data_IF_830100210734
#
_entry.id   IF_830100210734
#
_cell.length_a   1.000
_cell.length_b   1.000
_cell.length_c   1.000
_cell.angle_alpha   90.00
_cell.angle_beta   90.00
_cell.angle_gamma   90.00
#
_symmetry.space_group_name_H-M   'P 1'
#
loop_
_entity.id
_entity.type
_entity.pdbx_description
1 polymer ?
#
# COMPACT_ATOMS: atom_id res chain seq x y z
N UNK A 1 -19.94 1.71 -17.79
CA UNK A 1 -20.01 0.88 -16.46
C UNK A 1 -19.61 1.75 -15.38
N UNK A 2 -20.66 2.24 -14.30
CA UNK A 2 -19.74 3.15 -13.36
C UNK A 2 -19.17 2.36 -12.29
N UNK A 3 -18.22 2.34 -11.60
CA UNK A 3 -17.73 1.44 -10.93
C UNK A 3 -18.29 1.79 -9.63
N UNK A 4 -18.75 3.37 -9.03
CA UNK A 4 -19.00 3.14 -7.74
C UNK A 4 -20.57 2.64 -7.49
N UNK A 5 -21.69 2.11 -8.65
CA UNK A 5 -22.36 1.47 -8.61
C UNK A 5 -22.43 0.23 -8.81
N UNK A 6 -21.08 -0.78 -9.07
CA UNK A 6 -20.92 -2.07 -8.90
C UNK A 6 -20.13 -2.28 -7.32
N UNK A 7 -19.78 -1.24 -6.74
CA UNK A 7 -19.29 -1.64 -5.28
C UNK A 7 -20.13 -1.34 -4.20
N UNK A 8 -21.06 -0.86 -4.59
CA UNK A 8 -22.44 -0.32 -3.63
C UNK A 8 -23.13 -1.49 -3.38
N UNK A 9 -22.69 -2.91 -4.66
CA UNK A 9 -23.51 -4.15 -4.57
C UNK A 9 -22.41 -5.77 -3.86
N UNK A 10 -21.02 -5.04 -4.34
CA UNK A 10 -19.81 -6.26 -3.77
C UNK A 10 -18.80 -5.50 -4.04
N UNK A 11 -17.68 -6.02 -3.48
CA UNK A 11 -16.53 -6.41 -3.62
C UNK A 11 -15.94 -6.83 -5.02
N UNK A 12 -15.03 -6.35 -5.98
CA UNK A 12 -15.36 -7.13 -7.30
C UNK A 12 -13.20 -7.39 -7.13
N UNK A 13 -12.99 -8.20 -8.00
CA UNK A 13 -11.60 -8.39 -8.42
C UNK A 13 -11.47 -7.39 -9.44
N UNK A 14 -10.39 -7.45 -9.72
CA UNK A 14 -9.86 -6.36 -10.85
C UNK A 14 -8.45 -6.54 -11.33
N UNK A 15 -7.80 -6.53 -12.42
CA UNK A 15 -6.46 -6.48 -12.75
C UNK A 15 -6.10 -4.70 -12.96
N UNK A 16 -5.30 -4.40 -12.07
CA UNK A 16 -4.84 -2.89 -12.23
C UNK A 16 -3.53 -2.77 -12.31
N UNK A 17 -3.03 -1.69 -12.74
CA UNK A 17 -1.60 -0.87 -13.03
C UNK A 17 -0.61 -0.94 -11.77
N UNK A 18 -0.43 -1.23 -10.85
CA UNK A 18 0.43 -1.08 -9.60
C UNK A 18 0.74 0.43 -9.45
N UNK A 19 1.18 1.08 -10.95
CA UNK A 19 1.71 2.41 -10.81
C UNK A 19 0.58 3.35 -10.67
N UNK A 20 -0.97 2.90 -10.77
CA UNK A 20 -1.74 3.92 -10.75
C UNK A 20 -2.71 4.38 -9.88
N UNK A 21 -1.72 3.17 -8.85
CA UNK A 21 -2.71 3.35 -7.06
C UNK A 21 -1.38 4.08 -6.51
N UNK A 22 -2.35 4.14 -5.60
CA UNK A 22 -1.65 5.30 -4.97
C UNK A 22 -1.59 4.63 -3.20
N UNK A 23 -0.80 5.13 -2.22
CA UNK A 23 -0.21 4.76 -1.13
C UNK A 23 -1.77 5.49 0.13
N UNK A 24 -1.84 5.03 0.92
CA UNK A 24 -2.55 5.45 1.89
C UNK A 24 -1.97 6.16 3.47
N UNK A 25 -0.50 5.71 3.18
CA UNK A 25 0.26 5.96 4.38
C UNK A 25 1.83 6.89 4.01
N UNK A 26 2.14 7.53 4.44
CA UNK A 26 3.14 8.27 4.06
C UNK A 26 4.23 7.38 3.98
N UNK A 27 4.69 6.27 4.96
CA UNK A 27 5.40 5.73 5.30
C UNK A 27 5.56 4.17 4.93
N UNK A 28 5.86 3.22 4.81
CA UNK A 28 5.71 1.49 5.70
C UNK A 28 7.11 1.00 6.08
N UNK A 29 6.73 -0.11 6.84
CA UNK A 29 7.85 -0.84 7.62
C UNK A 29 8.61 -1.57 6.64
N UNK A 30 9.90 -1.80 6.61
CA UNK A 30 10.34 -2.90 5.86
C UNK A 30 10.47 -4.31 6.28
N UNK A 31 9.46 -5.10 7.28
CA UNK A 31 9.00 -6.20 7.29
C UNK A 31 7.16 -6.65 7.54
N UNK A 32 6.84 -7.40 7.04
CA UNK A 32 5.44 -7.74 6.86
C UNK A 32 4.93 -8.13 8.37
N UNK A 33 3.86 -8.14 9.07
CA UNK A 33 3.27 -8.25 10.05
C UNK A 33 3.02 -9.34 10.64
N UNK A 34 3.49 -10.01 11.29
CA UNK A 34 3.65 -11.59 11.76
C UNK A 34 4.48 -12.50 11.55
N UNK A 35 5.48 -12.04 10.60
CA UNK A 35 6.73 -12.99 9.88
C UNK A 35 7.98 -12.87 10.64
N UNK A 36 8.50 -14.20 11.44
CA UNK A 36 9.84 -15.34 10.72
C UNK A 36 10.44 -14.57 9.77
N UNK A 37 11.09 -13.42 9.51
CA UNK A 37 11.96 -12.90 8.68
C UNK A 37 11.83 -12.61 7.28
N UNK A 38 10.46 -12.46 6.34
CA UNK A 38 10.45 -11.95 5.34
C UNK A 38 9.93 -10.83 5.41
N UNK A 39 11.31 -9.74 4.27
CA UNK A 39 10.76 -8.55 4.53
C UNK A 39 10.41 -7.84 3.02
N UNK A 40 10.28 -6.53 3.20
CA UNK A 40 9.85 -5.84 1.77
C UNK A 40 10.66 -6.08 0.68
N UNK A 41 11.99 -6.33 1.13
CA UNK A 41 13.15 -6.38 0.18
C UNK A 41 13.71 -7.59 -0.80
N UNK A 42 13.08 -8.92 0.56
CA UNK A 42 13.16 -10.52 -0.27
C UNK A 42 11.89 -10.42 -1.17
N UNK A 43 10.82 -9.58 -1.14
CA UNK A 43 9.67 -9.54 -1.54
C UNK A 43 9.63 -9.02 -3.20
N UNK A 44 10.54 -8.01 -3.24
CA UNK A 44 10.64 -7.27 -4.49
C UNK A 44 11.80 -8.46 -5.40
N UNK A 45 12.73 -8.65 -4.26
CA UNK A 45 13.92 -9.70 -4.94
C UNK A 45 13.49 -11.08 -5.27
N UNK A 46 12.51 -11.79 -5.13
CA UNK A 46 11.57 -12.63 -5.47
C UNK A 46 10.62 -12.31 -6.99
N UNK A 47 10.38 -11.28 -6.28
CA UNK A 47 8.92 -11.10 -7.81
C UNK A 47 10.36 -10.60 -9.30
N UNK A 48 11.17 -9.69 -8.62
CA UNK A 48 12.20 -9.35 -9.61
C UNK A 48 12.72 -10.68 -10.50
N UNK A 49 13.39 -12.28 -9.46
CA UNK A 49 13.83 -13.40 -10.45
C UNK A 49 12.97 -14.27 -10.63
N UNK A 50 11.48 -13.99 -10.63
CA UNK A 50 9.94 -14.27 -10.88
C UNK A 50 9.90 -16.09 -9.64
N UNK A 51 10.43 -15.86 -9.26
CA UNK A 51 10.55 -17.02 -7.97
C UNK A 51 9.02 -16.61 -7.05
N UNK A 52 8.14 -15.88 -7.36
CA UNK A 52 6.97 -15.12 -6.72
C UNK A 52 6.64 -14.20 -8.23
N UNK A 53 5.36 -14.62 -8.21
CA UNK A 53 4.41 -14.13 -9.24
C UNK A 53 3.28 -13.26 -8.56
N UNK A 54 2.93 -12.48 -9.01
CA UNK A 54 1.80 -11.57 -8.44
C UNK A 54 0.58 -12.26 -7.84
N UNK A 55 0.20 -13.52 -8.22
CA UNK A 55 -0.90 -14.42 -7.69
C UNK A 55 0.06 -15.19 -6.75
N UNK A 56 1.17 -15.38 -6.50
CA UNK A 56 1.21 -16.10 -5.54
C UNK A 56 1.42 -15.55 -3.90
N UNK A 57 1.18 -13.79 -3.94
CA UNK A 57 1.15 -12.75 -2.95
C UNK A 57 -0.24 -12.61 -2.59
N UNK A 58 -0.54 -12.50 -1.55
CA UNK A 58 -2.13 -11.94 -1.07
C UNK A 58 -2.52 -11.17 -1.63
N UNK A 59 -3.71 -10.83 -1.93
CA UNK A 59 -4.84 -9.92 -3.07
C UNK A 59 -4.51 -8.69 -1.97
N UNK A 60 -3.91 -8.07 -2.61
CA UNK A 60 -4.20 -6.16 -2.00
C UNK A 60 -5.68 -5.78 -2.47
N UNK A 61 -5.72 -5.05 -1.25
CA UNK A 61 -7.35 -4.16 -1.11
C UNK A 61 -7.24 -3.06 -1.42
N UNK A 62 -8.00 -2.06 -2.24
CA UNK A 62 -7.78 -0.91 -2.96
C UNK A 62 -9.05 -0.08 -3.04
N UNK A 63 -9.40 0.95 -2.61
CA UNK A 63 -10.78 1.84 -2.85
C UNK A 63 -10.33 3.03 -3.97
N UNK A 64 -11.42 3.67 -4.16
CA UNK A 64 -11.73 5.00 -5.09
C UNK A 64 -11.67 6.31 -3.84
N UNK A 65 -10.62 6.83 -3.77
CA UNK A 65 -11.04 8.23 -3.34
C UNK A 65 -12.28 9.12 -3.41
N UNK A 66 -12.31 10.17 -2.69
CA UNK A 66 -13.19 11.40 -3.37
C UNK A 66 -13.25 11.76 -4.61
N UNK A 67 -11.51 11.52 -4.93
CA UNK A 67 -11.33 12.04 -6.59
C UNK A 67 -11.39 11.22 -7.30
N UNK A 68 -11.60 10.06 -6.94
CA UNK A 68 -11.85 8.94 -7.85
C UNK A 68 -10.90 8.08 -8.51
N UNK A 69 -9.43 8.35 -7.85
CA UNK A 69 -8.03 7.88 -7.28
C UNK A 69 -7.55 6.85 -6.86
N UNK A 70 -7.32 5.33 -6.85
CA UNK A 70 -7.31 3.94 -6.60
C UNK A 70 -5.80 4.29 -5.07
N UNK A 71 -6.74 4.15 -4.40
CA UNK A 71 -5.75 4.09 -2.63
C UNK A 71 -5.73 2.61 -1.97
N UNK A 72 -4.70 2.20 -1.57
CA UNK A 72 -4.19 1.13 -1.38
C UNK A 72 -4.20 0.71 0.38
N UNK A 73 -4.76 -0.58 0.90
CA UNK A 73 -4.92 -0.74 2.23
C UNK A 73 -3.58 -1.56 2.53
N UNK A 74 -2.73 -1.73 1.09
CA UNK A 74 -1.79 -2.78 1.37
C UNK A 74 -0.77 -2.17 0.84
N UNK A 75 -0.16 -1.00 1.57
CA UNK A 75 0.92 -0.33 0.78
C UNK A 75 1.85 -1.31 0.92
N UNK A 76 2.43 -2.22 1.59
CA UNK A 76 3.51 -2.81 1.67
C UNK A 76 3.78 -3.64 0.17
N UNK A 77 3.03 -4.30 0.00
CA UNK A 77 2.56 -5.51 -1.18
C UNK A 77 2.40 -4.10 -2.85
N UNK A 78 1.70 -2.61 -2.35
CA UNK A 78 1.75 -1.99 -3.34
C UNK A 78 3.17 -2.00 -3.17
N UNK A 79 3.91 -1.40 -2.47
CA UNK A 79 5.69 -0.89 -2.72
C UNK A 79 6.28 -1.96 -3.95
N UNK A 80 6.27 -2.96 -3.34
CA UNK A 80 6.96 -3.99 -3.63
C UNK A 80 6.52 -4.34 -5.15
N UNK A 81 5.50 -4.37 -5.57
CA UNK A 81 4.66 -4.46 -7.12
C UNK A 81 5.21 -2.85 -8.08
N UNK A 82 5.09 -1.98 -7.70
CA UNK A 82 5.56 -0.78 -8.39
C UNK A 82 7.46 -0.54 -8.03
N UNK A 83 8.10 -1.17 -7.13
CA UNK A 83 9.54 -1.86 -7.14
C UNK A 83 9.78 -2.60 -8.42
N UNK A 84 8.82 -3.41 -8.05
CA UNK A 84 9.41 -4.85 -9.17
C UNK A 84 9.21 -4.41 -10.99
N UNK A 85 8.34 -3.43 -11.00
CA UNK A 85 8.25 -2.89 -12.44
C UNK A 85 9.08 -1.87 -12.69
N UNK A 86 9.37 -0.91 -12.15
CA UNK A 86 10.65 -0.04 -11.90
C UNK A 86 11.87 -0.83 -12.33
N UNK A 87 12.31 -1.84 -11.54
CA UNK A 87 13.48 -3.09 -12.21
C UNK A 87 13.20 -4.12 -12.92
N UNK A 88 12.36 -3.36 -14.32
CA UNK A 88 11.82 -4.46 -15.42
C UNK A 88 11.49 -5.55 -15.43
N UNK A 89 10.48 -5.63 -14.05
CA UNK A 89 9.52 -7.12 -14.92
C UNK A 89 8.36 -7.33 -15.25
N UNK A 90 8.23 -8.31 -16.44
CA UNK A 90 7.46 -8.59 -17.41
C UNK A 90 5.91 -8.14 -16.67
N UNK A 91 4.99 -8.77 -15.63
CA UNK A 91 3.94 -8.22 -15.79
C UNK A 91 3.83 -6.41 -15.22
N UNK A 92 2.58 -5.92 -15.71
CA UNK A 92 2.27 -5.09 -16.38
C UNK A 92 0.92 -4.69 -14.86
N UNK A 93 0.08 -5.56 -14.52
CA UNK A 93 -0.87 -5.91 -13.50
C UNK A 93 -0.94 -6.99 -12.64
N UNK A 94 -1.89 -6.73 -11.55
CA UNK A 94 -1.79 -7.34 -10.42
C UNK A 94 -3.25 -7.50 -10.00
N UNK A 95 -3.57 -8.69 -9.85
CA UNK A 95 -4.80 -8.97 -8.52
C UNK A 95 -5.53 -8.23 -7.83
N UNK A 96 -6.28 -7.17 -7.92
CA UNK A 96 -6.77 -6.34 -6.95
C UNK A 96 -7.90 -6.57 -6.20
N UNK A 97 -8.80 -6.36 -5.14
CA UNK A 97 -10.09 -6.04 -4.63
C UNK A 97 -10.32 -4.75 -4.81
N UNK A 98 -11.26 -4.47 -5.30
CA UNK A 98 -11.74 -3.22 -5.09
C UNK A 98 -12.96 -3.24 -4.02
N UNK A 99 -12.52 -2.25 -2.92
CA UNK A 99 -13.52 -2.12 -1.54
C UNK A 99 -13.62 -1.18 -1.61
N UNK A 100 -15.25 -0.86 -1.10
CA UNK A 100 -15.92 0.52 -0.38
C UNK A 100 -14.84 0.71 0.50
N UNK A 101 -14.74 2.25 0.71
CA UNK A 101 -13.79 3.42 1.40
C UNK A 101 -14.25 2.59 3.14
N UNK A 102 -15.43 2.69 2.93
CA UNK A 102 -16.12 2.59 4.37
C UNK A 102 -16.01 1.39 5.02
N UNK A 103 -15.51 0.60 4.46
CA UNK A 103 -15.00 -0.99 4.80
C UNK A 103 -14.37 -0.54 6.00
N UNK A 104 -15.20 -1.23 7.59
CA UNK A 104 -14.68 -1.12 8.68
C UNK A 104 -13.04 -1.73 8.49
N UNK A 105 -13.31 -2.87 8.00
CA UNK A 105 -12.41 -4.43 8.22
C UNK A 105 -10.79 -4.13 7.39
N UNK A 106 -11.29 -3.06 6.23
CA UNK A 106 -10.03 -2.72 5.38
C UNK A 106 -9.27 -1.76 6.13
N UNK A 107 -9.52 -1.09 7.27
CA UNK A 107 -8.79 -0.02 7.78
C UNK A 107 -8.41 1.18 7.17
N UNK A 108 -9.00 1.45 6.36
CA UNK A 108 -9.14 2.79 5.35
C UNK A 108 -8.98 4.02 6.46
N UNK A 109 -9.87 3.98 7.72
CA UNK A 109 -10.54 4.92 8.12
C UNK A 109 -9.19 5.16 9.67
N UNK A 110 -8.93 4.05 10.16
CA UNK A 110 -7.62 4.54 11.16
C UNK A 110 -6.02 4.90 10.51
N UNK A 111 -6.00 4.47 9.14
CA UNK A 111 -4.90 4.57 8.04
C UNK A 111 -5.05 6.12 8.12
N UNK A 112 -6.48 6.79 8.12
CA UNK A 112 -5.86 8.12 7.41
C UNK A 112 -6.07 9.31 8.97
N UNK A 113 -6.59 8.37 9.53
CA UNK A 113 -6.92 9.53 10.78
C UNK A 113 -5.75 9.76 12.23
N UNK A 114 -4.91 8.19 12.09
CA UNK A 114 -3.54 7.96 13.20
C UNK A 114 -2.47 8.50 11.88
N UNK A 115 -2.57 9.17 10.96
CA UNK A 115 -1.68 10.23 10.01
C UNK A 115 -1.53 11.00 10.62
N UNK A 116 -1.03 11.20 11.86
CA UNK A 116 -0.89 12.99 13.04
C UNK A 116 0.15 13.70 11.69
N UNK A 117 -0.87 14.27 11.35
CA UNK A 117 0.15 15.83 10.70
C UNK A 117 0.92 16.54 11.27
N UNK A 118 2.15 16.00 10.10
CA UNK A 118 3.16 17.22 9.91
C UNK A 118 3.04 17.15 8.78
N UNK A 119 2.72 15.93 7.50
CA UNK A 119 2.37 16.93 6.40
C UNK A 119 1.28 15.99 6.25
N UNK A 120 -0.11 16.35 5.93
CA UNK A 120 -0.61 15.92 5.18
C UNK A 120 -0.44 15.56 3.97
N UNK A 121 -0.87 14.00 4.08
CA UNK A 121 -0.03 13.47 2.51
C UNK A 121 -0.84 14.02 1.26
N UNK A 122 -0.61 14.51 0.94
CA UNK A 122 -1.76 14.82 -0.53
C UNK A 122 -0.76 14.49 -1.78
N UNK A 123 0.46 13.80 -1.64
CA UNK A 123 1.17 13.54 -2.31
C UNK A 123 1.29 11.40 -2.17
N UNK A 124 0.06 11.44 -2.22
CA UNK A 124 -0.02 9.62 -2.09
C UNK A 124 1.00 9.07 -3.43
N UNK A 125 1.41 9.16 -4.06
CA UNK A 125 2.28 8.92 -5.35
C UNK A 125 4.05 8.41 -4.69
N UNK A 126 4.57 8.50 -3.68
CA UNK A 126 5.54 8.55 -2.74
C UNK A 126 5.57 7.93 -0.98
N UNK A 127 6.49 7.12 -0.98
CA UNK A 127 6.25 6.89 0.10
C UNK A 127 8.31 6.26 1.16
N UNK A 128 7.95 6.49 2.28
CA UNK A 128 9.10 6.26 2.88
C UNK A 128 9.49 4.99 3.62
N UNK A 129 10.51 4.10 2.60
CA UNK A 129 10.43 2.70 3.44
C UNK A 129 11.57 3.03 4.88
N UNK A 130 11.25 2.39 5.88
CA UNK A 130 11.79 2.35 7.11
C UNK A 130 12.14 0.77 8.23
N UNK A 131 12.75 0.80 9.04
CA UNK A 131 12.93 -0.11 9.79
C UNK A 131 11.79 -0.10 11.25
N UNK A 132 11.69 1.30 11.44
CA UNK A 132 11.38 2.41 12.71
C UNK A 132 10.15 2.96 11.84
N UNK A 133 9.62 2.73 10.68
CA UNK A 133 8.15 3.17 10.16
C UNK A 133 6.95 2.81 11.38
N UNK A 134 6.37 3.24 12.02
CA UNK A 134 5.13 2.82 13.05
C UNK A 134 4.19 3.65 12.23
N UNK A 135 3.06 3.22 13.01
CA UNK A 135 2.13 4.68 11.98
C UNK A 135 1.78 6.05 12.98
N UNK A 136 2.49 5.70 14.01
CA UNK A 136 2.29 7.11 15.25
C UNK A 136 4.11 7.55 15.44
N UNK A 137 4.58 7.17 14.52
CA UNK A 137 6.32 7.59 14.73
C UNK A 137 6.75 8.07 13.11
N UNK A 138 7.42 9.20 13.19
CA UNK A 138 7.85 10.10 12.07
C UNK A 138 9.33 9.05 12.01
N UNK A 139 9.83 8.73 10.72
CA UNK A 139 11.32 8.70 10.14
C UNK A 139 12.09 10.10 9.74
N UNK A 140 12.80 10.53 10.20
CA UNK A 140 13.37 11.50 10.09
C UNK A 140 15.15 10.57 9.88
N UNK A 141 15.59 10.89 8.44
CA UNK A 141 16.51 11.04 8.59
C UNK A 141 17.54 9.77 9.99
N UNK A 142 16.69 8.42 9.35
CA UNK A 142 17.15 6.80 10.38
C UNK A 142 17.20 7.10 11.31
N UNK A 143 16.25 8.04 12.51
CA UNK A 143 16.33 8.28 13.95
C UNK A 143 14.59 7.98 14.07
N UNK A 144 14.22 7.65 15.33
CA UNK A 144 13.00 7.32 15.60
C UNK A 144 12.83 8.54 16.41
N UNK A 145 11.64 9.56 15.72
CA UNK A 145 11.05 10.52 16.37
C UNK A 145 9.45 10.14 17.20
N UNK A 146 9.45 10.34 18.33
CA UNK A 146 8.06 10.29 18.97
C UNK A 146 7.14 11.78 18.59
N UNK A 147 5.88 11.38 18.15
CA UNK A 147 4.79 12.57 17.71
C UNK A 147 4.68 13.27 19.07
N UNK A 148 5.11 12.80 20.64
CA UNK A 148 4.58 13.38 21.68
C UNK A 148 6.41 14.52 21.65
N UNK A 149 6.88 14.55 20.74
CA UNK A 149 8.31 15.59 21.02
C UNK A 149 8.08 16.92 19.63
N UNK A 150 6.25 16.98 19.24
CA UNK A 150 6.31 18.22 18.30
C UNK A 150 5.06 18.92 19.45
#
# INVERSE_FOLDING_TARGET
MNLKLELSKKDFGYMLDPQQILFTQAQINLYFSGDDGFTVEDTINNLVTSRLKPQDLPIIHDCLNENNQYISADNRRLYCYQQAILKGVNFKKVPVRIIRETNEYAGFEWKKEKILKIIENKIWNSVVVSHFARPNKICRENKEIWIKDF
#
